data_IF_343455173544
#
_entry.id   IF_343455173544
#
_cell.length_a   1.000
_cell.length_b   1.000
_cell.length_c   1.000
_cell.angle_alpha   90.00
_cell.angle_beta   90.00
_cell.angle_gamma   90.00
#
_symmetry.space_group_name_H-M   'P 1'
#
loop_
_entity.id
_entity.type
_entity.pdbx_description
1 polymer ?
#
# COMPACT_ATOMS: atom_id res chain seq x y z
N UNK A 1 -28.18 -21.42 48.68
CA UNK A 1 -27.54 -19.97 47.67
C UNK A 1 -25.86 -20.70 47.17
N UNK A 2 -26.21 -21.19 46.04
CA UNK A 2 -26.46 -20.67 44.53
C UNK A 2 -24.49 -20.44 43.92
N UNK A 3 -24.30 -20.86 42.63
CA UNK A 3 -24.98 -21.27 42.13
C UNK A 3 -23.58 -21.58 40.97
N UNK A 4 -24.02 -22.93 40.36
CA UNK A 4 -23.24 -23.15 39.07
C UNK A 4 -22.27 -22.24 38.27
N UNK A 5 -21.06 -22.57 37.66
CA UNK A 5 -20.46 -22.20 36.74
C UNK A 5 -20.16 -23.42 36.08
N UNK A 6 -21.53 -23.15 34.68
CA UNK A 6 -21.57 -24.23 33.60
C UNK A 6 -20.68 -23.85 32.62
N UNK A 7 -19.26 -24.58 32.41
CA UNK A 7 -18.35 -24.19 31.25
C UNK A 7 -19.71 -24.91 29.99
N UNK A 8 -20.22 -24.05 29.22
CA UNK A 8 -21.07 -24.41 27.89
C UNK A 8 -20.48 -23.54 26.76
N UNK A 9 -20.24 -24.72 25.88
CA UNK A 9 -19.82 -24.16 24.43
C UNK A 9 -19.38 -22.79 23.82
N UNK A 10 -18.40 -22.37 23.62
CA UNK A 10 -18.54 -21.11 22.29
C UNK A 10 -17.89 -22.45 21.05
N UNK A 11 -19.39 -22.61 20.64
CA UNK A 11 -19.27 -22.82 19.09
C UNK A 11 -18.78 -21.81 18.60
N UNK A 12 -17.49 -22.15 17.79
CA UNK A 12 -17.11 -21.22 16.63
C UNK A 12 -17.81 -21.86 15.63
N UNK A 13 -18.71 -21.10 15.14
CA UNK A 13 -19.53 -21.43 13.88
C UNK A 13 -18.64 -20.50 12.82
N UNK A 14 -17.63 -21.12 11.89
CA UNK A 14 -17.02 -20.33 10.96
C UNK A 14 -18.74 -20.13 9.83
N UNK A 15 -19.22 -19.76 10.04
CA UNK A 15 -20.62 -19.23 8.85
C UNK A 15 -19.90 -19.04 7.62
N UNK A 16 -19.05 -19.17 6.24
CA UNK A 16 -18.84 -18.81 5.38
C UNK A 16 -19.76 -17.61 4.76
N UNK A 17 -19.46 -16.51 4.37
CA UNK A 17 -19.83 -16.02 3.20
C UNK A 17 -19.37 -15.90 2.11
N UNK A 18 -20.42 -16.92 1.69
CA UNK A 18 -20.42 -17.02 -0.12
C UNK A 18 -21.49 -15.90 -0.40
N UNK A 19 -20.93 -15.40 -1.26
CA UNK A 19 -22.01 -14.02 -1.84
C UNK A 19 -22.98 -14.81 -2.77
N UNK A 20 -23.85 -14.67 -2.85
CA UNK A 20 -24.93 -15.05 -3.73
C UNK A 20 -25.60 -13.89 -4.39
N UNK A 21 -26.08 -14.07 -5.51
CA UNK A 21 -26.69 -13.00 -6.14
C UNK A 21 -28.13 -12.54 -6.31
N UNK A 22 -28.77 -12.00 -5.33
CA UNK A 22 -29.89 -12.23 -5.47
C UNK A 22 -30.53 -10.95 -5.04
N UNK A 23 -31.40 -10.08 -6.53
CA UNK A 23 -32.37 -10.03 -6.43
C UNK A 23 -33.73 -8.95 -5.72
N UNK A 24 -33.28 -7.99 -4.98
CA UNK A 24 -34.90 -7.30 -5.14
C UNK A 24 -34.91 -7.63 -3.41
N UNK A 25 -34.85 -6.28 -2.42
CA UNK A 25 -35.63 -6.32 -1.19
C UNK A 25 -34.84 -5.30 -0.49
N UNK A 26 -35.30 -3.99 -1.30
CA UNK A 26 -35.25 -2.46 0.18
C UNK A 26 -36.14 -3.13 1.21
N UNK A 27 -35.74 -3.43 2.17
CA UNK A 27 -35.71 -2.61 3.72
C UNK A 27 -34.76 -2.71 4.76
N UNK A 28 -34.60 -1.73 5.59
CA UNK A 28 -34.31 -2.01 7.02
C UNK A 28 -33.13 -2.67 7.51
N UNK A 29 -31.95 -2.53 7.01
CA UNK A 29 -30.08 -2.71 7.93
C UNK A 29 -29.88 -1.28 8.12
N UNK A 30 -30.28 -0.14 9.06
CA UNK A 30 -29.62 0.40 9.87
C UNK A 30 -28.44 0.44 10.46
N UNK A 31 -27.29 -0.70 9.86
CA UNK A 31 -25.59 -0.40 9.57
C UNK A 31 -25.32 0.89 9.88
N UNK A 32 -24.51 1.48 10.75
CA UNK A 32 -24.14 2.68 11.03
C UNK A 32 -22.84 3.07 10.19
N UNK A 33 -23.52 3.63 8.64
CA UNK A 33 -22.70 3.85 7.81
C UNK A 33 -23.60 5.35 7.51
N UNK A 34 -23.13 6.50 7.62
CA UNK A 34 -23.07 8.11 7.73
C UNK A 34 -23.22 8.04 6.27
N UNK A 35 -22.72 7.52 5.04
CA UNK A 35 -22.48 7.87 4.26
C UNK A 35 -22.37 6.14 3.28
N UNK A 36 -23.26 6.14 2.03
CA UNK A 36 -23.59 4.81 1.12
C UNK A 36 -22.34 5.48 0.10
N UNK A 37 -21.81 4.24 -0.94
CA UNK A 37 -20.85 4.32 -1.91
C UNK A 37 -20.67 5.30 -3.04
N UNK A 38 -22.41 5.24 -3.16
CA UNK A 38 -23.48 6.02 -4.39
C UNK A 38 -23.71 7.48 -3.68
N UNK A 39 -23.77 7.70 -2.77
CA UNK A 39 -24.05 8.91 -1.95
C UNK A 39 -23.59 9.93 -2.66
N UNK A 40 -23.66 11.36 -2.60
CA UNK A 40 -23.16 12.41 -3.42
C UNK A 40 -22.74 13.54 -2.00
N UNK A 41 -22.13 13.49 -1.01
CA UNK A 41 -21.88 14.71 -0.21
C UNK A 41 -22.21 15.83 -0.76
N UNK A 42 -21.83 17.25 0.19
CA UNK A 42 -22.43 18.40 -0.42
C UNK A 42 -20.45 18.81 -0.58
N UNK A 43 -20.24 19.08 -1.49
CA UNK A 43 -19.33 19.78 -1.80
C UNK A 43 -17.95 19.90 -1.30
N UNK A 44 -18.36 20.80 0.04
CA UNK A 44 -17.32 21.39 1.20
C UNK A 44 -16.81 20.21 1.62
N UNK A 45 -17.61 19.01 2.65
CA UNK A 45 -17.03 18.15 3.24
C UNK A 45 -16.31 16.97 1.88
N UNK A 46 -17.05 16.70 0.71
CA UNK A 46 -15.82 16.45 -0.28
C UNK A 46 -14.73 16.25 -0.69
N UNK A 47 -13.91 18.24 -0.66
CA UNK A 47 -13.25 18.70 -0.35
C UNK A 47 -11.77 18.69 0.82
N UNK A 48 -12.83 18.32 1.83
CA UNK A 48 -12.24 17.99 3.26
C UNK A 48 -11.76 16.32 3.54
N UNK A 49 -13.03 15.62 2.88
CA UNK A 49 -12.81 14.10 3.06
C UNK A 49 -11.64 13.98 1.98
N UNK A 50 -11.32 14.37 0.64
CA UNK A 50 -10.47 14.02 -0.61
C UNK A 50 -9.23 14.63 0.51
N UNK A 51 -8.57 15.89 0.38
CA UNK A 51 -7.68 16.30 1.55
C UNK A 51 -7.10 15.63 2.65
N UNK A 52 -8.16 15.04 3.53
CA UNK A 52 -8.04 14.19 4.11
C UNK A 52 -7.49 12.62 3.93
N UNK A 53 -7.81 12.00 3.18
CA UNK A 53 -7.73 10.64 2.07
C UNK A 53 -6.04 11.32 1.38
N UNK A 54 -5.89 12.07 0.61
CA UNK A 54 -4.69 12.37 0.00
C UNK A 54 -3.89 12.83 1.42
N UNK A 55 -3.78 13.41 1.79
CA UNK A 55 -3.29 13.38 3.30
C UNK A 55 -2.46 11.82 4.22
N UNK A 56 -3.17 11.25 3.99
CA UNK A 56 -2.86 9.78 4.61
C UNK A 56 -2.53 8.81 3.76
N UNK A 57 -2.24 9.43 1.99
CA UNK A 57 -1.85 8.44 1.23
C UNK A 57 -0.18 8.84 1.02
N UNK A 58 -0.35 10.15 1.19
CA UNK A 58 0.87 11.04 0.35
C UNK A 58 2.14 10.19 1.27
N UNK A 59 2.21 9.83 2.69
CA UNK A 59 3.01 9.58 3.54
C UNK A 59 3.79 8.32 3.08
N UNK A 60 2.72 6.93 2.44
CA UNK A 60 3.31 5.81 2.16
C UNK A 60 3.70 5.69 0.62
N UNK A 61 3.02 6.59 -0.30
CA UNK A 61 3.85 6.93 -0.97
C UNK A 61 4.97 7.71 -1.18
N UNK A 62 5.44 8.40 -0.75
CA UNK A 62 6.88 9.13 -0.27
C UNK A 62 7.84 8.02 0.26
N UNK A 63 7.28 7.74 1.23
CA UNK A 63 8.14 6.35 1.87
C UNK A 63 8.60 5.54 0.99
N UNK A 64 7.88 5.01 -0.22
CA UNK A 64 8.72 3.80 -0.68
C UNK A 64 9.90 4.63 -1.77
N UNK A 65 10.14 5.80 -2.48
CA UNK A 65 11.28 5.86 -2.94
C UNK A 65 11.87 7.07 -1.99
N UNK A 66 11.82 7.00 -0.70
CA UNK A 66 13.00 7.09 0.08
C UNK A 66 13.15 6.25 0.54
N UNK A 67 12.92 5.15 0.72
CA UNK A 67 13.88 4.03 1.02
C UNK A 67 14.53 2.93 -0.36
N UNK A 68 14.03 3.53 -1.55
CA UNK A 68 14.20 2.74 -2.02
C UNK A 68 15.69 3.87 -2.78
N UNK A 69 15.94 4.51 -2.88
CA UNK A 69 16.82 6.05 -3.46
C UNK A 69 18.01 5.32 -2.95
N UNK A 70 18.13 5.15 -1.65
CA UNK A 70 19.67 4.84 -1.01
C UNK A 70 20.25 3.14 -1.65
N UNK A 71 18.84 2.40 -1.63
CA UNK A 71 19.67 1.25 -1.85
C UNK A 71 19.80 1.04 -3.28
N UNK A 72 19.68 1.97 -4.09
CA UNK A 72 19.80 2.32 -5.72
C UNK A 72 21.06 2.82 -6.07
N UNK A 73 22.01 3.53 -4.81
CA UNK A 73 23.35 4.22 -5.46
C UNK A 73 22.86 5.59 -5.23
N UNK A 74 21.64 6.22 -5.18
CA UNK A 74 21.47 7.76 -4.99
C UNK A 74 22.37 8.49 -4.06
N UNK A 75 22.72 9.63 -4.53
CA UNK A 75 23.20 10.72 -3.08
C UNK A 75 21.53 11.52 -2.57
N UNK A 76 21.50 11.28 -1.42
CA UNK A 76 20.32 12.11 -0.65
C UNK A 76 20.41 13.82 -1.51
N UNK A 77 21.44 14.43 -1.76
CA UNK A 77 21.39 15.56 -2.34
C UNK A 77 21.00 15.44 -4.30
N UNK A 78 20.76 14.60 -4.84
CA UNK A 78 20.75 14.70 -6.04
C UNK A 78 19.29 14.99 -6.18
N UNK A 79 19.36 16.03 -7.41
CA UNK A 79 18.31 16.50 -7.90
C UNK A 79 17.11 15.54 -8.35
N UNK A 80 17.70 14.32 -8.72
CA UNK A 80 16.87 13.29 -9.57
C UNK A 80 16.14 12.12 -8.51
N UNK A 81 16.45 12.34 -7.61
CA UNK A 81 15.44 11.82 -6.05
C UNK A 81 14.47 12.37 -6.35
N UNK A 82 14.22 14.10 -6.31
CA UNK A 82 13.07 14.72 -6.18
C UNK A 82 12.47 14.33 -7.22
N UNK A 83 13.28 14.21 -8.61
CA UNK A 83 12.20 13.85 -9.90
C UNK A 83 11.63 12.58 -9.93
N UNK A 84 12.08 11.51 -9.28
CA UNK A 84 11.31 10.27 -8.80
C UNK A 84 10.59 10.49 -8.03
N UNK A 85 10.60 11.41 -6.92
CA UNK A 85 9.19 11.14 -6.25
C UNK A 85 8.30 12.38 -6.63
N UNK A 86 8.36 12.98 -7.58
CA UNK A 86 7.34 13.95 -8.09
C UNK A 86 6.65 12.86 -9.26
N UNK A 87 7.43 12.45 -9.76
CA UNK A 87 6.85 11.59 -10.93
C UNK A 87 6.00 10.36 -10.60
N UNK A 88 6.60 9.45 -9.44
CA UNK A 88 5.24 8.81 -8.16
C UNK A 88 4.31 9.20 -8.24
N UNK A 89 3.95 10.31 -7.67
CA UNK A 89 2.90 11.14 -7.16
C UNK A 89 2.13 11.18 -7.95
N UNK A 90 3.02 11.73 -9.36
CA UNK A 90 2.07 11.91 -10.63
C UNK A 90 1.49 11.11 -11.16
N UNK A 91 2.27 9.75 -11.12
CA UNK A 91 1.60 8.72 -12.31
C UNK A 91 0.77 7.84 -10.83
N UNK A 92 0.86 8.10 -9.58
CA UNK A 92 -0.34 7.18 -8.57
C UNK A 92 -1.45 8.24 -8.67
N UNK A 93 -1.45 9.51 -8.96
CA UNK A 93 -2.91 10.03 -9.03
C UNK A 93 -3.01 9.88 -10.68
N UNK A 94 -2.63 9.65 -11.28
CA UNK A 94 -3.11 9.67 -12.80
C UNK A 94 -3.65 7.90 -13.04
N UNK A 95 -3.21 6.83 -12.10
CA UNK A 95 -3.59 5.66 -12.68
C UNK A 95 -5.06 5.88 -11.58
N UNK A 96 -4.72 6.47 -10.34
CA UNK A 96 -6.19 6.30 -9.99
C UNK A 96 -7.39 7.26 -10.34
N UNK A 97 -6.81 8.12 -11.28
CA UNK A 97 -7.81 8.71 -11.82
C UNK A 97 -8.54 7.89 -12.97
N UNK A 98 -8.11 7.06 -13.54
CA UNK A 98 -8.18 6.25 -14.59
C UNK A 98 -8.81 5.02 -14.21
N UNK A 99 -8.51 4.71 -13.15
CA UNK A 99 -9.26 3.39 -12.43
C UNK A 99 -10.52 4.02 -11.89
N UNK A 100 -10.62 5.38 -11.79
CA UNK A 100 -12.29 5.57 -10.66
C UNK A 100 -12.96 5.88 -12.19
N UNK A 101 -12.37 6.51 -13.56
CA UNK A 101 -13.04 6.81 -14.17
C UNK A 101 -13.41 5.37 -15.85
N UNK A 102 -12.31 4.91 -15.36
CA UNK A 102 -12.35 3.39 -16.80
C UNK A 102 -12.58 2.44 -16.03
N UNK A 103 -11.75 2.31 -15.17
CA UNK A 103 -11.79 0.25 -14.23
C UNK A 103 -13.49 0.20 -13.65
N UNK A 104 -12.82 0.21 -12.45
CA UNK A 104 -14.28 -0.67 -11.34
C UNK A 104 -15.34 0.19 -10.72
N UNK A 105 -15.29 1.65 -11.30
CA UNK A 105 -15.54 2.88 -10.27
C UNK A 105 -16.63 3.01 -8.75
N UNK A 106 -14.94 1.78 -8.22
CA UNK A 106 -14.94 1.68 -6.66
C UNK A 106 -13.88 2.78 -6.53
N UNK A 107 -13.93 3.53 -5.02
CA UNK A 107 -13.10 4.56 -4.57
C UNK A 107 -11.97 3.84 -4.00
N UNK A 108 -10.85 3.56 -5.18
CA UNK A 108 -9.54 2.27 -4.84
C UNK A 108 -8.53 3.15 -5.49
N UNK A 109 -7.96 3.81 -4.36
CA UNK A 109 -6.53 4.47 -3.84
C UNK A 109 -5.38 3.03 -4.42
N UNK A 110 -4.72 3.97 -6.22
CA UNK A 110 -3.76 2.85 -6.34
C UNK A 110 -2.08 3.68 -6.21
N UNK A 111 -1.51 2.99 -5.26
CA UNK A 111 -0.24 3.48 -5.45
C UNK A 111 0.86 2.27 -5.32
N UNK A 112 2.26 2.47 -5.04
CA UNK A 112 3.29 1.40 -4.94
C UNK A 112 3.20 0.87 -4.14
N UNK A 113 3.21 -0.21 -4.13
CA UNK A 113 3.32 -1.49 -2.77
C UNK A 113 4.32 -1.87 -2.18
N UNK A 114 4.04 -1.34 -0.75
CA UNK A 114 5.02 -2.04 -0.54
C UNK A 114 5.94 -3.32 0.18
N UNK A 115 4.89 -4.44 -0.32
CA UNK A 115 5.16 -5.59 -0.64
C UNK A 115 6.12 -5.95 -1.72
N UNK A 116 6.39 -5.17 -2.34
CA UNK A 116 7.13 -5.38 -3.59
C UNK A 116 8.80 -4.88 -3.27
N UNK A 117 8.55 -3.83 -1.85
CA UNK A 117 9.87 -2.99 -1.55
C UNK A 117 11.13 -4.44 -0.48
N UNK A 118 10.53 -5.46 0.11
CA UNK A 118 11.37 -6.29 0.10
C UNK A 118 12.23 -7.28 -0.71
N UNK A 119 11.26 -7.91 -1.72
CA UNK A 119 12.23 -8.30 -2.30
C UNK A 119 12.93 -7.47 -3.08
N UNK A 120 12.37 -6.37 -3.70
CA UNK A 120 13.51 -5.41 -4.73
C UNK A 120 14.78 -5.01 -3.48
N UNK A 121 14.98 -5.12 -1.92
CA UNK A 121 15.94 -4.75 -1.18
C UNK A 121 16.83 -5.74 -1.52
N UNK A 122 16.06 -7.41 -1.50
CA UNK A 122 16.62 -8.83 -1.19
C UNK A 122 17.85 -8.55 -2.76
N UNK A 123 16.84 -8.16 -3.83
CA UNK A 123 17.77 -8.63 -5.29
C UNK A 123 19.11 -7.30 -5.37
N UNK A 124 18.49 -6.16 -4.49
CA UNK A 124 19.64 -4.88 -4.44
C UNK A 124 20.89 -5.14 -3.54
N UNK A 125 20.69 -6.61 -2.71
CA UNK A 125 21.61 -6.87 -1.75
C UNK A 125 22.76 -8.27 -2.13
N UNK A 126 22.21 -8.17 -3.58
CA UNK A 126 23.21 -9.26 -3.96
C UNK A 126 24.52 -8.92 -4.30
N UNK A 127 25.81 -9.40 -4.64
CA UNK A 127 27.13 -8.95 -4.65
C UNK A 127 26.71 -8.17 -5.84
N UNK A 128 26.55 -8.52 -6.88
CA UNK A 128 26.40 -8.06 -8.48
C UNK A 128 25.62 -6.62 -8.61
N UNK A 129 24.61 -6.91 -7.47
CA UNK A 129 24.04 -5.34 -7.32
C UNK A 129 24.58 -4.73 -5.61
N UNK A 130 25.43 -4.90 -5.36
CA UNK A 130 26.02 -4.30 -4.32
C UNK A 130 26.61 -2.81 -4.48
N UNK A 131 26.00 -1.33 -3.61
CA UNK A 131 26.83 -0.29 -4.49
C UNK A 131 28.20 0.10 -4.17
N UNK A 132 28.72 0.75 -5.10
CA UNK A 132 29.93 0.79 -4.18
C UNK A 132 29.94 2.03 -3.25
N UNK A 133 31.55 1.23 -2.86
CA UNK A 133 32.00 2.54 -1.58
C UNK A 133 31.77 4.17 -2.01
N UNK A 134 31.08 4.38 -0.98
CA UNK A 134 31.06 5.95 -1.13
C UNK A 134 31.59 6.88 -1.53
N UNK A 135 33.44 6.47 -1.28
CA UNK A 135 34.38 7.34 -1.53
C UNK A 135 34.66 7.25 -3.34
N UNK A 136 34.61 5.94 -3.54
CA UNK A 136 34.16 5.90 -5.27
C UNK A 136 33.22 6.24 -5.93
N UNK A 137 31.72 6.33 -5.33
CA UNK A 137 31.05 6.71 -5.72
C UNK A 137 30.46 8.22 -5.99
N UNK A 138 31.36 9.14 -4.78
CA UNK A 138 31.94 10.87 -4.85
C UNK A 138 32.78 10.49 -5.80
N UNK A 139 34.12 9.97 -6.03
CA UNK A 139 35.01 9.97 -7.21
C UNK A 139 34.31 10.59 -8.48
N UNK A 140 33.35 9.57 -8.53
CA UNK A 140 32.65 9.48 -9.81
C UNK A 140 32.32 10.54 -10.54
N UNK A 141 32.11 10.65 -12.07
CA UNK A 141 31.11 11.79 -12.63
C UNK A 141 29.60 11.36 -12.27
N UNK A 142 29.25 12.83 -12.57
CA UNK A 142 28.01 12.61 -12.49
C UNK A 142 26.89 12.08 -13.62
N UNK A 143 27.47 11.67 -14.65
CA UNK A 143 27.54 10.50 -15.98
C UNK A 143 27.12 9.30 -15.25
N UNK A 144 28.23 8.94 -14.93
CA UNK A 144 28.52 7.44 -14.06
C UNK A 144 27.80 6.99 -12.78
N UNK A 145 27.76 8.40 -12.32
CA UNK A 145 26.84 7.95 -10.98
C UNK A 145 25.34 7.70 -10.94
N UNK A 146 24.68 8.35 -12.47
CA UNK A 146 23.80 8.26 -13.15
C UNK A 146 23.58 6.99 -14.18
N UNK A 147 24.24 6.54 -14.48
CA UNK A 147 24.18 4.68 -15.19
C UNK A 147 24.17 3.81 -14.05
N UNK A 148 24.53 4.02 -13.08
CA UNK A 148 24.33 2.91 -11.92
C UNK A 148 23.19 3.11 -11.37
N UNK A 149 22.53 4.01 -11.25
CA UNK A 149 20.97 4.16 -10.39
C UNK A 149 19.92 3.72 -11.67
N UNK A 150 20.26 4.48 -12.67
CA UNK A 150 19.50 4.25 -13.99
C UNK A 150 19.36 2.55 -14.47
N UNK A 151 20.64 1.91 -14.22
CA UNK A 151 20.74 0.16 -14.73
C UNK A 151 19.66 -0.09 -13.92
N UNK A 152 20.32 -0.13 -12.50
CA UNK A 152 19.40 -1.03 -11.23
C UNK A 152 17.69 -0.90 -11.66
N UNK A 153 17.17 0.62 -11.87
CA UNK A 153 15.93 0.89 -11.79
C UNK A 153 15.35 -0.07 -13.68
N UNK A 154 15.89 -0.27 -14.34
CA UNK A 154 15.93 -0.76 -15.62
C UNK A 154 15.48 -2.17 -15.17
N UNK A 155 16.40 -2.80 -14.50
CA UNK A 155 16.22 -3.83 -14.26
C UNK A 155 14.86 -4.67 -13.23
N UNK A 156 14.61 -3.54 -12.53
CA UNK A 156 13.79 -3.86 -11.28
C UNK A 156 12.10 -3.81 -12.26
N UNK A 157 11.93 -2.23 -12.91
CA UNK A 157 10.82 -2.41 -14.18
C UNK A 157 10.51 -3.47 -14.75
N UNK A 158 11.67 -4.05 -15.19
CA UNK A 158 11.75 -5.18 -16.46
C UNK A 158 11.36 -6.41 -15.59
N UNK A 159 12.12 -6.90 -13.95
CA UNK A 159 11.59 -7.86 -13.49
C UNK A 159 9.84 -7.69 -12.80
N UNK A 160 9.58 -6.38 -12.77
CA UNK A 160 8.17 -5.68 -12.52
C UNK A 160 7.09 -6.08 -13.06
N UNK A 161 7.37 -5.75 -14.48
CA UNK A 161 7.04 -6.02 -15.70
C UNK A 161 6.88 -7.35 -16.10
N UNK A 162 7.63 -8.38 -16.31
CA UNK A 162 7.52 -9.82 -16.15
C UNK A 162 6.66 -10.40 -15.30
N UNK A 163 6.52 -10.22 -14.18
CA UNK A 163 5.60 -10.26 -13.13
C UNK A 163 4.64 -10.24 -13.38
N UNK A 164 4.01 -9.21 -13.44
CA UNK A 164 3.10 -8.40 -13.95
C UNK A 164 2.16 -9.31 -15.45
N UNK A 165 2.72 -9.54 -16.17
CA UNK A 165 2.54 -10.37 -16.88
C UNK A 165 2.15 -11.70 -16.86
N UNK A 166 2.77 -12.24 -15.81
CA UNK A 166 3.02 -13.64 -15.03
C UNK A 166 1.18 -13.69 -14.47
N UNK A 167 1.32 -12.70 -13.94
CA UNK A 167 -0.28 -12.37 -13.27
C UNK A 167 -1.41 -12.05 -13.86
N UNK A 168 -1.20 -11.68 -14.65
CA UNK A 168 -2.54 -11.40 -15.63
C UNK A 168 -2.81 -12.86 -16.62
N UNK A 169 -1.76 -13.50 -17.13
CA UNK A 169 -1.79 -14.82 -17.50
C UNK A 169 -2.76 -15.84 -16.69
N UNK A 170 -2.32 -16.20 -15.33
CA UNK A 170 -2.67 -16.53 -13.85
C UNK A 170 -3.67 -16.00 -13.75
N UNK A 171 -4.06 -14.54 -14.02
CA UNK A 171 -5.67 -14.15 -13.85
C UNK A 171 -6.80 -14.93 -14.81
N UNK A 172 -5.99 -14.75 -16.08
CA UNK A 172 -6.96 -15.13 -17.25
C UNK A 172 -7.34 -16.57 -17.12
N UNK A 173 -6.48 -17.45 -16.48
CA UNK A 173 -6.57 -19.19 -16.07
C UNK A 173 -7.24 -19.67 -15.33
N UNK A 174 -7.89 -17.98 -14.64
CA UNK A 174 -8.64 -18.60 -13.16
C UNK A 174 -8.23 -19.46 -12.14
N UNK A 175 -6.80 -19.58 -11.82
CA UNK A 175 -5.94 -20.03 -10.92
C UNK A 175 -6.09 -19.50 -9.53
N UNK A 176 -6.15 -18.13 -9.93
CA UNK A 176 -5.99 -16.70 -9.29
C UNK A 176 -7.45 -17.13 -7.80
N UNK A 177 -8.63 -17.69 -8.67
CA UNK A 177 -9.38 -17.92 -7.83
C UNK A 177 -9.57 -19.42 -7.18
N UNK A 178 -8.69 -19.86 -7.67
CA UNK A 178 -8.52 -21.56 -6.48
C UNK A 178 -7.33 -21.22 -5.33
N UNK A 179 -6.87 -19.94 -5.68
CA UNK A 179 -5.65 -19.41 -4.86
C UNK A 179 -6.49 -19.12 -3.81
N UNK A 180 -7.47 -18.32 -3.52
CA UNK A 180 -8.30 -17.71 -2.74
C UNK A 180 -8.79 -18.39 -2.02
N UNK A 181 -9.25 -19.18 -1.97
CA UNK A 181 -9.61 -20.37 -1.60
C UNK A 181 -8.47 -20.72 -0.39
N UNK A 182 -7.40 -20.71 -0.43
CA UNK A 182 -6.15 -21.27 0.23
C UNK A 182 -5.77 -20.06 0.94
N UNK A 183 -5.82 -18.74 0.38
CA UNK A 183 -4.89 -17.23 1.33
C UNK A 183 -6.50 -17.07 2.05
N UNK A 184 -5.95 -17.68 3.81
CA UNK A 184 -7.03 -17.59 4.74
C UNK A 184 -6.61 -16.27 4.97
N UNK A 185 -7.06 -14.96 5.65
CA UNK A 185 -6.91 -14.35 6.83
C UNK A 185 -5.73 -14.45 7.55
N UNK A 186 -5.80 -15.73 8.15
CA UNK A 186 -4.84 -16.70 9.27
C UNK A 186 -3.88 -16.87 9.08
N UNK A 187 -3.05 -16.60 7.23
CA UNK A 187 -2.02 -16.61 6.78
C UNK A 187 -1.49 -14.91 6.29
N UNK A 188 -2.81 -14.16 5.85
CA UNK A 188 -2.69 -12.42 5.33
C UNK A 188 -1.67 -11.78 6.71
N UNK A 189 -2.53 -12.02 7.40
CA UNK A 189 -1.83 -10.94 9.05
C UNK A 189 -0.91 -11.07 9.23
N UNK A 190 -0.51 -12.55 9.42
CA UNK A 190 1.13 -12.38 10.28
C UNK A 190 2.40 -12.32 8.75
N UNK A 191 1.76 -12.24 7.25
CA UNK A 191 2.20 -12.43 6.70
C UNK A 191 2.91 -10.30 6.18
N UNK A 192 1.84 -9.77 6.34
CA UNK A 192 1.83 -8.48 6.38
C UNK A 192 2.28 -7.50 7.75
N UNK A 193 2.29 -8.11 8.43
CA UNK A 193 2.45 -7.54 9.90
C UNK A 193 4.30 -8.20 9.72
N UNK A 194 4.70 -9.33 9.52
CA UNK A 194 6.73 -9.45 8.94
C UNK A 194 6.78 -8.36 8.30
N UNK A 195 6.20 -7.77 6.77
CA UNK A 195 6.45 -7.01 5.74
C UNK A 195 6.83 -5.65 6.41
N UNK A 196 5.68 -5.46 7.94
CA UNK A 196 5.38 -4.07 8.60
C UNK A 196 6.95 -3.83 9.23
N UNK A 197 7.22 -5.04 10.01
CA UNK A 197 8.44 -4.94 10.70
C UNK A 197 9.77 -4.88 10.13
N UNK A 198 9.86 -5.63 9.15
CA UNK A 198 11.23 -5.17 7.90
C UNK A 198 11.81 -3.68 7.58
N UNK A 199 10.33 -3.02 7.63
CA UNK A 199 10.24 -1.77 7.26
C UNK A 199 10.47 -0.73 8.25
N UNK A 200 10.12 -1.23 9.57
CA UNK A 200 10.24 -0.47 10.93
C UNK A 200 11.26 0.69 10.81
N UNK A 201 12.51 -0.08 10.73
CA UNK A 201 13.87 1.11 10.91
C UNK A 201 13.92 2.22 10.29
N UNK A 202 13.45 1.61 8.46
CA UNK A 202 13.46 2.78 7.49
C UNK A 202 12.39 4.21 7.60
N UNK A 203 11.28 3.57 8.08
CA UNK A 203 10.17 4.49 8.37
C UNK A 203 10.38 5.03 9.77
N UNK A 204 10.78 4.58 10.70
CA UNK A 204 11.56 5.44 12.05
C UNK A 204 12.32 6.40 11.74
N UNK A 205 13.18 6.32 11.47
CA UNK A 205 14.02 6.83 10.64
C UNK A 205 13.58 8.45 9.73
N UNK A 206 12.92 8.04 8.70
CA UNK A 206 12.04 8.56 8.14
C UNK A 206 11.41 10.09 9.09
N UNK A 207 10.54 9.17 9.69
CA UNK A 207 9.43 9.59 10.58
C UNK A 207 9.84 10.52 11.73
N UNK A 208 10.94 10.44 12.33
CA UNK A 208 12.11 11.52 12.93
C UNK A 208 12.16 12.39 12.12
N UNK A 209 12.62 12.71 11.34
CA UNK A 209 13.27 14.21 9.96
C UNK A 209 12.04 14.78 10.09
N UNK A 210 10.35 13.99 10.27
CA UNK A 210 9.26 14.92 9.72
C UNK A 210 8.13 14.75 10.29
N UNK A 211 8.42 14.81 11.78
CA UNK A 211 7.06 14.73 13.27
C UNK A 211 5.97 15.54 12.95
N UNK A 212 5.99 16.45 12.11
CA UNK A 212 4.65 17.16 11.68
C UNK A 212 4.05 16.75 10.87
N UNK A 213 4.31 16.22 9.94
CA UNK A 213 3.57 15.47 8.82
C UNK A 213 3.20 14.12 9.73
N UNK A 214 3.94 13.34 10.12
CA UNK A 214 3.46 11.82 10.94
C UNK A 214 2.34 12.46 12.16
N UNK A 215 2.38 13.28 12.53
CA UNK A 215 1.54 13.65 13.84
C UNK A 215 0.03 13.91 13.02
N UNK A 216 0.09 14.46 11.60
CA UNK A 216 -1.27 14.49 10.99
C UNK A 216 -1.49 13.45 10.20
N UNK A 217 -0.88 12.67 10.15
CA UNK A 217 -1.25 11.06 9.41
C UNK A 217 -1.87 10.33 10.62
N UNK A 218 -1.20 10.21 12.09
CA UNK A 218 -1.84 9.96 12.91
C UNK A 218 -3.04 10.45 13.85
N UNK A 219 -2.75 11.81 13.37
CA UNK A 219 -4.90 12.76 13.96
C UNK A 219 -5.64 12.36 13.40
N UNK A 220 -5.57 12.04 11.81
CA UNK A 220 -5.92 11.72 10.68
C UNK A 220 -7.06 10.43 11.06
N UNK A 221 -5.74 9.66 10.93
CA UNK A 221 -6.20 7.93 11.25
C UNK A 221 -6.89 7.78 12.54
N UNK A 222 -6.66 8.64 13.48
CA UNK A 222 -7.61 8.67 15.22
C UNK A 222 -8.85 9.09 14.44
N UNK A 223 -9.22 10.25 14.16
CA UNK A 223 -10.52 10.46 13.20
C UNK A 223 -11.28 9.68 12.53
N UNK A 224 -10.61 8.45 11.82
CA UNK A 224 -11.00 7.74 10.90
C UNK A 224 -11.67 6.66 11.90
N UNK A 225 -11.15 6.45 12.82
CA UNK A 225 -11.48 5.76 14.10
C UNK A 225 -12.39 5.84 14.82
N UNK A 226 -12.59 6.76 15.01
CA UNK A 226 -14.56 7.32 15.91
C UNK A 226 -15.21 7.43 14.49
N UNK A 227 -14.90 7.48 13.27
CA UNK A 227 -16.06 7.30 12.17
C UNK A 227 -16.42 5.47 12.42
N UNK A 228 -16.28 4.39 12.64
CA UNK A 228 -16.56 3.25 12.51
C UNK A 228 -16.03 2.28 11.91
N UNK A 229 -15.86 1.18 11.95
CA UNK A 229 -14.72 -0.10 11.76
C UNK A 229 -14.97 -0.55 10.23
N UNK A 230 -15.92 0.40 9.10
CA UNK A 230 -16.18 0.11 7.67
C UNK A 230 -15.04 -0.18 6.31
N UNK A 231 -14.07 1.09 7.03
CA UNK A 231 -12.80 1.32 5.78
C UNK A 231 -11.62 1.08 6.10
N UNK A 232 -11.11 -0.03 7.10
CA UNK A 232 -10.08 -0.63 7.03
C UNK A 232 -10.13 -2.38 6.23
N UNK A 233 -10.04 -2.41 5.09
CA UNK A 233 -9.19 -2.91 4.50
C UNK A 233 -8.77 -2.26 3.91
N UNK A 234 -7.34 -2.16 3.65
CA UNK A 234 -6.35 -1.95 3.26
C UNK A 234 -5.84 -2.99 2.34
N UNK A 235 -6.10 -3.16 1.29
CA UNK A 235 -5.87 -3.72 -0.14
C UNK A 235 -4.91 -2.76 -0.68
#
# INVERSE_FOLDING_TARGET
MVHSLQISNISIGVEGSEVPADAGKENDRKGNVTYGIDDVPPWYLCIFMALQHYLTMIGAIVAIPFILCPALCMKETDPDRSNIISTMIFVTGLVTWLQSTFGCRLPIVQGGTISFLVPTLAILNLPVWQCPKPEILAAMTEEQQRSVWTTRMCELSGAIAVSALFQVVFGYFGIIGSLLRFVTPLTIAPTVALVGLTLFDHAAAAASQQWGIAAGEVSSCHSYRVAGPATSVLY
#
